data_IF_261291644921
#
_entry.id   IF_261291644921
#
_cell.length_a   1.000
_cell.length_b   1.000
_cell.length_c   1.000
_cell.angle_alpha   90.00
_cell.angle_beta   90.00
_cell.angle_gamma   90.00
#
_symmetry.space_group_name_H-M   'P 1'
#
loop_
_entity.id
_entity.type
_entity.pdbx_description
1 polymer ?
#
# COMPACT_ATOMS: atom_id res chain seq x y z
N UNK A 1 -1.11 0.44 -11.54
CA UNK A 1 -0.99 0.10 -12.96
C UNK A 1 -1.84 0.03 -13.78
N UNK A 2 -2.02 0.14 -14.98
CA UNK A 2 -3.04 0.05 -15.80
C UNK A 2 -2.08 -1.60 -16.55
N UNK A 3 -2.83 -2.72 -16.80
CA UNK A 3 -2.36 -4.11 -17.25
C UNK A 3 -3.73 -4.25 -18.03
N UNK A 4 -3.71 -5.29 -19.13
CA UNK A 4 -5.20 -5.90 -20.17
C UNK A 4 -5.49 -6.99 -18.55
N UNK A 5 -4.74 -7.82 -17.70
CA UNK A 5 -5.67 -8.04 -16.60
C UNK A 5 -6.25 -7.41 -16.06
N UNK A 6 -6.07 -6.38 -15.26
CA UNK A 6 -6.80 -4.94 -14.33
C UNK A 6 -7.29 -4.06 -14.84
N UNK A 7 -7.54 -3.77 -16.23
CA UNK A 7 -8.36 -2.74 -17.20
C UNK A 7 -9.70 -2.33 -16.42
N UNK A 8 -10.52 -3.85 -16.80
CA UNK A 8 -11.71 -3.47 -16.53
C UNK A 8 -12.26 -3.75 -14.93
N UNK A 9 -11.31 -3.48 -14.03
CA UNK A 9 -11.55 -4.18 -12.63
C UNK A 9 -11.69 -2.66 -11.94
N UNK A 10 -11.04 -1.60 -12.94
CA UNK A 10 -10.48 -0.46 -12.02
C UNK A 10 -11.59 0.50 -12.80
N UNK A 11 -12.54 1.57 -11.63
CA UNK A 11 -13.21 2.80 -12.23
C UNK A 11 -12.03 3.85 -12.79
N UNK A 12 -11.56 3.48 -13.94
CA UNK A 12 -10.67 4.56 -14.51
C UNK A 12 -11.51 6.15 -14.72
N UNK A 13 -10.77 7.06 -14.45
CA UNK A 13 -11.19 8.61 -14.50
C UNK A 13 -10.57 9.62 -13.44
N UNK A 14 -11.01 10.40 -12.84
CA UNK A 14 -10.02 11.76 -12.13
C UNK A 14 -9.37 11.12 -10.90
N UNK A 15 -9.88 10.09 -10.46
CA UNK A 15 -9.18 9.36 -9.08
C UNK A 15 -8.27 8.37 -9.59
N UNK A 16 -8.38 7.66 -9.69
CA UNK A 16 -8.11 6.57 -10.69
C UNK A 16 -7.42 6.69 -11.69
N UNK A 17 -6.14 7.03 -12.12
CA UNK A 17 -5.77 7.26 -13.23
C UNK A 17 -4.51 6.45 -13.77
N UNK A 18 -4.55 5.89 -15.18
CA UNK A 18 -3.74 5.08 -15.53
C UNK A 18 -2.45 5.08 -15.46
N UNK A 19 -1.42 4.72 -15.46
CA UNK A 19 -0.26 4.63 -15.94
C UNK A 19 0.38 3.77 -15.80
N UNK A 20 1.25 3.77 -17.18
CA UNK A 20 2.33 2.51 -18.06
C UNK A 20 3.16 1.87 -17.00
N UNK A 21 3.29 0.71 -17.63
CA UNK A 21 4.22 -0.13 -16.84
C UNK A 21 5.64 0.60 -16.66
N UNK A 22 6.57 0.78 -17.76
CA UNK A 22 7.45 1.62 -17.99
C UNK A 22 7.38 2.67 -17.29
N UNK A 23 6.72 3.50 -16.98
CA UNK A 23 6.61 4.78 -16.18
C UNK A 23 6.58 4.48 -14.65
N UNK A 24 5.96 3.89 -13.68
CA UNK A 24 5.64 3.18 -12.69
C UNK A 24 7.40 2.44 -12.76
N UNK A 25 8.16 1.41 -13.56
CA UNK A 25 9.09 0.87 -13.48
C UNK A 25 10.13 2.28 -13.00
N UNK A 26 10.12 3.03 -13.94
CA UNK A 26 11.29 4.00 -14.14
C UNK A 26 11.41 4.92 -12.64
N UNK A 27 10.15 5.30 -12.17
CA UNK A 27 9.84 6.15 -11.06
C UNK A 27 10.05 4.84 -9.96
N UNK A 28 10.09 3.68 -9.70
CA UNK A 28 10.25 2.49 -8.43
C UNK A 28 11.83 2.94 -9.05
N UNK A 29 12.54 2.63 -9.70
CA UNK A 29 13.85 2.88 -9.83
C UNK A 29 14.85 3.91 -9.08
N UNK A 30 13.91 5.21 -9.58
CA UNK A 30 14.35 6.49 -9.37
C UNK A 30 14.54 6.56 -7.78
N UNK A 31 13.31 6.16 -7.11
CA UNK A 31 12.55 5.97 -5.38
C UNK A 31 13.72 4.95 -5.00
N UNK A 32 13.97 3.53 -5.30
CA UNK A 32 14.84 3.00 -5.28
C UNK A 32 16.16 3.53 -5.01
N UNK A 33 16.82 4.29 -5.74
CA UNK A 33 18.19 4.70 -5.89
C UNK A 33 18.14 6.19 -4.88
N UNK A 34 17.10 6.62 -4.92
CA UNK A 34 17.00 7.44 -4.02
C UNK A 34 17.07 7.59 -2.47
N UNK A 35 16.41 6.17 -1.92
CA UNK A 35 16.62 5.27 -0.77
C UNK A 35 17.82 4.80 -0.56
N UNK A 36 18.96 4.44 -1.43
CA UNK A 36 20.16 4.18 -1.02
C UNK A 36 20.54 4.51 -0.13
N UNK A 37 21.71 3.90 1.07
CA UNK A 37 22.00 4.67 1.59
C UNK A 37 21.76 5.38 2.88
N UNK A 38 20.31 5.77 2.74
CA UNK A 38 19.30 6.31 3.69
C UNK A 38 18.57 5.20 4.80
N UNK A 39 18.99 5.99 5.96
CA UNK A 39 17.63 5.21 7.01
C UNK A 39 16.71 5.38 7.01
N UNK A 40 16.25 4.28 6.64
CA UNK A 40 14.42 3.32 7.19
C UNK A 40 13.99 2.32 7.77
N UNK A 41 12.71 2.74 7.62
CA UNK A 41 12.04 2.02 8.85
C UNK A 41 11.14 0.48 8.48
N UNK A 42 11.32 -0.16 8.49
CA UNK A 42 10.99 -1.40 7.98
C UNK A 42 9.55 -2.19 9.39
N UNK A 43 8.19 -2.21 8.67
CA UNK A 43 7.29 -3.08 9.51
C UNK A 43 6.48 -4.15 8.63
N UNK A 44 6.51 -5.25 9.24
CA UNK A 44 5.86 -6.42 8.82
C UNK A 44 4.06 -6.13 9.47
N UNK A 45 3.51 -6.65 8.73
CA UNK A 45 1.92 -6.41 9.52
C UNK A 45 1.21 -6.63 8.37
N UNK A 46 0.02 -7.55 9.39
CA UNK A 46 -1.20 -7.97 8.65
C UNK A 46 -2.59 -7.15 8.39
N UNK A 47 -3.26 -7.02 7.74
CA UNK A 47 -4.18 -6.28 7.04
C UNK A 47 -5.09 -7.30 7.15
N UNK A 48 -6.96 -7.13 7.95
CA UNK A 48 -7.81 -8.16 8.18
C UNK A 48 -7.54 -9.00 9.05
N UNK A 49 -8.58 -8.72 9.87
CA UNK A 49 -8.61 -9.84 11.50
C UNK A 49 -9.14 -11.63 11.19
N UNK A 50 -9.73 -11.69 10.16
CA UNK A 50 -10.37 -12.91 9.83
C UNK A 50 -8.95 -13.56 8.97
N UNK A 51 -8.42 -14.60 9.62
CA UNK A 51 -7.38 -15.66 8.87
C UNK A 51 -7.56 -16.00 7.66
N UNK A 52 -8.49 -16.55 7.37
CA UNK A 52 -8.70 -16.68 5.56
C UNK A 52 -8.89 -15.27 4.78
N UNK A 53 -8.84 -14.47 5.23
CA UNK A 53 -8.63 -13.00 4.43
C UNK A 53 -7.92 -11.95 4.79
N UNK A 54 -6.90 -12.36 5.87
CA UNK A 54 -5.61 -11.76 6.10
C UNK A 54 -4.65 -11.53 5.02
N UNK A 55 -3.98 -10.53 4.61
CA UNK A 55 -2.78 -10.34 3.75
C UNK A 55 -1.83 -9.73 4.41
N UNK A 56 -0.59 -10.21 4.33
CA UNK A 56 1.00 -9.74 4.61
C UNK A 56 1.06 -8.30 4.06
N UNK A 57 1.68 -7.67 4.50
CA UNK A 57 1.83 -6.24 4.54
C UNK A 57 3.40 -5.72 4.38
N UNK A 58 4.30 -5.63 3.88
CA UNK A 58 5.61 -4.97 4.18
C UNK A 58 5.98 -3.73 4.00
N UNK A 59 6.09 -2.46 4.85
CA UNK A 59 5.87 -1.31 4.46
C UNK A 59 7.16 -0.75 5.06
N UNK A 60 7.82 -0.26 3.94
CA UNK A 60 9.10 -0.02 3.73
C UNK A 60 9.03 2.08 3.70
N UNK A 61 9.58 2.66 5.38
CA UNK A 61 9.25 4.14 4.85
C UNK A 61 10.58 4.91 5.45
N UNK A 62 10.72 5.96 4.86
CA UNK A 62 11.62 7.05 5.42
C UNK A 62 11.92 7.82 5.94
N UNK A 63 10.00 7.75 7.00
CA UNK A 63 10.22 8.28 8.25
C UNK A 63 9.40 8.02 9.32
N UNK A 64 9.92 7.22 10.15
CA UNK A 64 9.74 6.68 11.72
C UNK A 64 8.52 7.44 11.80
N UNK A 65 7.89 8.23 11.88
CA UNK A 65 6.16 8.62 11.85
C UNK A 65 5.43 8.37 11.57
N UNK A 66 6.07 8.08 10.01
CA UNK A 66 4.71 7.13 9.29
C UNK A 66 5.02 5.43 9.80
N UNK A 67 5.55 5.21 9.98
CA UNK A 67 6.16 3.53 10.32
C UNK A 67 5.29 3.33 11.35
N UNK A 68 5.56 4.13 12.89
CA UNK A 68 4.92 4.23 14.01
C UNK A 68 3.16 4.56 13.61
N UNK A 69 2.81 5.13 12.96
CA UNK A 69 1.22 5.31 12.09
C UNK A 69 0.13 4.46 11.83
N UNK A 70 1.18 3.43 11.01
CA UNK A 70 0.81 2.08 10.04
C UNK A 70 0.93 0.94 11.24
N UNK A 71 1.63 1.14 11.97
CA UNK A 71 2.17 -0.22 12.83
C UNK A 71 1.00 0.03 14.11
N UNK A 72 0.38 1.42 13.92
CA UNK A 72 -0.93 1.36 15.35
C UNK A 72 -2.02 1.08 14.41
N UNK A 73 -2.40 0.96 13.38
CA UNK A 73 -3.55 0.78 12.46
C UNK A 73 -3.48 -0.79 11.99
N UNK A 74 -2.38 -1.61 11.31
CA UNK A 74 -2.61 -2.57 11.04
C UNK A 74 -2.21 -3.57 12.07
N UNK A 75 -2.60 -5.01 12.54
CA UNK A 75 -2.30 -6.24 13.29
C UNK A 75 -1.08 -6.27 13.20
N UNK A 76 -0.19 -6.57 14.26
CA UNK A 76 0.66 -6.42 14.47
C UNK A 76 1.49 -7.68 14.77
N UNK A 77 2.03 -8.55 14.12
CA UNK A 77 2.97 -10.16 14.45
C UNK A 77 3.10 -10.29 15.84
N UNK A 78 3.23 -11.09 16.30
CA UNK A 78 3.66 -12.16 17.70
C UNK A 78 5.00 -12.15 16.83
N UNK A 79 5.81 -12.44 18.50
CA UNK A 79 7.75 -12.91 17.67
C UNK A 79 7.83 -13.59 17.10
N UNK A 80 6.33 -15.05 17.08
CA UNK A 80 6.95 -16.74 16.56
C UNK A 80 5.86 -16.07 15.35
N UNK A 81 5.19 -15.46 15.00
CA UNK A 81 4.61 -15.03 13.11
C UNK A 81 5.48 -14.11 12.89
N UNK A 82 6.35 -13.13 13.56
CA UNK A 82 7.29 -12.81 12.80
C UNK A 82 8.58 -13.42 12.31
N UNK A 83 9.18 -14.46 12.98
CA UNK A 83 9.94 -15.26 12.40
C UNK A 83 9.71 -16.04 11.50
N UNK A 84 8.18 -16.39 11.33
CA UNK A 84 7.48 -17.30 10.43
C UNK A 84 7.03 -16.55 9.02
N UNK A 85 7.27 -14.95 9.08
CA UNK A 85 6.45 -14.44 8.35
C UNK A 85 6.58 -14.39 6.68
N UNK A 86 8.01 -14.71 6.56
CA UNK A 86 8.26 -15.20 5.28
C UNK A 86 8.03 -13.76 4.10
N UNK A 87 7.48 -14.13 3.03
CA UNK A 87 7.60 -13.22 1.86
C UNK A 87 6.09 -12.86 2.35
N UNK A 88 5.91 -11.15 2.35
CA UNK A 88 4.62 -10.56 2.36
C UNK A 88 3.88 -10.69 0.75
N UNK A 89 2.75 -10.68 0.79
CA UNK A 89 1.74 -10.64 -0.23
C UNK A 89 1.68 -9.16 -0.92
N UNK A 90 1.90 -8.15 0.07
CA UNK A 90 2.34 -7.25 -0.68
C UNK A 90 3.71 -6.02 -0.02
N UNK A 91 3.97 -5.43 -0.91
CA UNK A 91 5.27 -4.71 0.06
C UNK A 91 4.97 -3.15 -0.48
N UNK A 92 4.75 -2.30 0.36
CA UNK A 92 4.48 -0.71 0.35
C UNK A 92 6.00 -0.07 0.41
N UNK A 93 6.42 0.99 -0.58
CA UNK A 93 7.51 1.67 -0.31
C UNK A 93 7.16 3.12 -0.32
N UNK A 94 7.25 3.80 1.00
CA UNK A 94 7.08 5.17 1.20
C UNK A 94 8.29 6.21 1.02
N UNK A 95 8.51 6.80 0.45
CA UNK A 95 9.59 7.93 -0.02
C UNK A 95 9.07 9.14 -0.29
N UNK A 96 8.43 9.82 1.35
CA UNK A 96 8.00 11.08 0.85
C UNK A 96 9.01 12.37 0.58
N UNK A 97 10.70 12.65 1.03
CA UNK A 97 11.29 12.90 0.45
C UNK A 97 11.73 12.99 -0.68
N UNK A 98 11.39 12.00 -2.04
CA UNK A 98 11.33 12.05 -3.25
C UNK A 98 10.37 12.24 -4.21
N UNK A 99 10.50 13.79 -4.66
CA UNK A 99 9.28 14.43 -5.60
C UNK A 99 9.81 13.91 -6.63
N UNK A 100 8.52 13.53 -7.70
CA UNK A 100 8.23 13.23 -9.22
C UNK A 100 8.66 14.60 -9.88
N UNK A 101 9.06 14.93 -10.73
CA UNK A 101 8.79 16.01 -12.05
C UNK A 101 7.86 16.04 -12.80
N UNK A 102 6.69 16.26 -12.81
CA UNK A 102 5.64 15.75 -13.74
C UNK A 102 5.67 15.93 -15.19
N UNK A 103 6.82 17.12 -15.57
CA UNK A 103 7.37 16.95 -16.87
C UNK A 103 8.16 15.63 -17.39
N UNK A 104 8.65 15.27 -16.51
CA UNK A 104 9.94 13.95 -16.99
C UNK A 104 8.54 12.76 -16.41
N UNK A 105 8.36 12.68 -15.67
CA UNK A 105 7.75 11.55 -14.75
C UNK A 105 6.29 11.21 -15.25
N UNK A 106 5.69 11.92 -16.07
CA UNK A 106 4.10 12.12 -16.98
C UNK A 106 3.46 11.70 -15.33
N UNK A 107 3.35 12.33 -14.31
CA UNK A 107 2.67 11.98 -13.17
C UNK A 107 2.14 13.23 -12.85
N UNK A 108 0.99 14.17 -11.99
CA UNK A 108 0.24 15.21 -12.11
C UNK A 108 0.45 16.14 -11.05
N UNK A 109 1.56 15.67 -10.37
CA UNK A 109 2.05 16.63 -9.70
C UNK A 109 3.37 15.78 -9.05
N UNK A 110 3.90 16.59 -7.81
CA UNK A 110 5.77 16.18 -7.34
C UNK A 110 5.15 14.77 -6.03
N UNK A 111 4.25 14.95 -5.96
CA UNK A 111 3.72 13.28 -5.33
C UNK A 111 2.77 12.65 -6.13
N UNK A 112 3.09 10.73 -5.89
CA UNK A 112 2.77 10.25 -6.45
C UNK A 112 2.40 8.79 -5.60
N UNK A 113 0.99 8.19 -6.15
CA UNK A 113 0.75 7.10 -5.17
C UNK A 113 0.21 6.36 -6.65
N UNK A 114 0.67 4.87 -6.79
CA UNK A 114 0.94 4.42 -7.69
C UNK A 114 0.84 2.45 -6.74
N UNK A 115 -0.02 1.43 -7.44
CA UNK A 115 -0.38 -0.02 -7.46
C UNK A 115 -0.35 -0.49 -8.79
N UNK A 116 0.85 -1.64 -8.34
CA UNK A 116 0.88 -2.32 -9.32
C UNK A 116 0.13 -3.63 -8.32
N UNK A 117 -0.84 -3.96 -8.82
CA UNK A 117 -1.62 -4.96 -8.20
C UNK A 117 -0.94 -6.85 -8.57
N UNK A 118 -0.29 -6.81 -10.10
CA UNK A 118 0.56 -7.95 -10.16
C UNK A 118 1.89 -8.19 -9.83
N UNK A 119 2.47 -7.05 -9.63
CA UNK A 119 4.08 -7.18 -9.07
C UNK A 119 3.29 -7.37 -7.80
N UNK A 120 2.58 -6.73 -7.04
CA UNK A 120 1.58 -6.91 -5.59
C UNK A 120 2.78 -5.67 -4.68
N UNK A 121 2.61 -4.06 -5.75
CA UNK A 121 3.90 -3.52 -5.34
C UNK A 121 3.14 -1.73 -4.95
N UNK A 122 3.68 -1.47 -3.94
CA UNK A 122 2.49 -0.14 -3.76
C UNK A 122 4.13 1.31 -4.23
N UNK A 123 3.94 2.08 -4.77
CA UNK A 123 5.07 3.00 -4.58
C UNK A 123 4.40 4.37 -4.16
N UNK A 124 4.84 4.99 -3.36
CA UNK A 124 3.68 6.47 -2.34
C UNK A 124 5.46 7.27 -2.28
N UNK A 125 5.34 8.30 -3.21
CA UNK A 125 6.68 9.57 -3.32
C UNK A 125 6.05 11.03 -3.26
N UNK A 126 6.48 11.93 -2.76
CA UNK A 126 6.84 13.35 -2.39
C UNK A 126 5.48 13.65 -1.36
N UNK A 127 4.74 12.29 -0.98
CA UNK A 127 3.77 12.84 0.11
C UNK A 127 4.35 12.49 1.87
N UNK A 128 3.94 13.32 2.81
CA UNK A 128 4.53 13.12 4.22
C UNK A 128 3.38 12.52 5.11
N UNK A 129 2.21 12.77 4.18
CA UNK A 129 0.90 12.22 4.95
C UNK A 129 0.89 10.75 5.01
N UNK A 130 1.01 10.22 5.94
CA UNK A 130 0.91 9.03 6.45
C UNK A 130 -0.21 8.17 6.31
N UNK A 131 -1.37 8.77 6.28
CA UNK A 131 -2.68 8.63 5.43
C UNK A 131 -2.67 7.72 4.46
N UNK A 132 -1.71 7.93 3.66
CA UNK A 132 -1.93 7.05 2.21
C UNK A 132 -1.53 6.23 2.03
N UNK A 133 -0.18 5.83 3.14
CA UNK A 133 0.26 4.63 3.33
C UNK A 133 -0.83 3.75 3.37
N UNK A 134 -1.97 4.01 4.71
CA UNK A 134 -3.24 3.14 5.08
C UNK A 134 -4.21 3.18 4.02
N UNK A 135 -4.62 4.18 3.10
CA UNK A 135 -5.68 4.26 1.77
C UNK A 135 -5.02 3.53 0.75
N UNK A 136 -3.64 3.32 0.63
CA UNK A 136 -2.96 2.42 -0.45
C UNK A 136 -3.43 1.08 -0.28
N UNK A 137 -3.08 0.21 1.18
CA UNK A 137 -3.13 -0.77 2.01
C UNK A 137 -4.81 -1.38 1.79
N UNK A 138 -6.02 0.12 2.03
CA UNK A 138 -7.46 -0.10 1.77
C UNK A 138 -7.77 -0.65 0.50
N UNK A 139 -7.70 0.69 -0.66
CA UNK A 139 -7.66 0.07 -1.60
C UNK A 139 -7.02 -1.24 -2.44
N UNK A 140 -5.97 -1.83 -1.87
CA UNK A 140 -5.32 -3.03 -1.72
C UNK A 140 -6.33 -4.08 -1.79
N UNK A 141 -6.59 -4.04 -0.32
CA UNK A 141 -8.06 -4.76 0.18
C UNK A 141 -8.84 -5.35 -0.35
N UNK A 142 -9.43 -3.48 -0.99
CA UNK A 142 -10.68 -3.97 -1.66
C UNK A 142 -10.83 -4.12 -2.97
N UNK A 143 -9.40 -3.90 -3.67
CA UNK A 143 -9.23 -4.79 -4.91
C UNK A 143 -9.41 -6.30 -4.69
N UNK A 144 -8.67 -6.84 -3.86
CA UNK A 144 -8.29 -8.23 -3.44
C UNK A 144 -9.64 -8.94 -3.30
N UNK A 145 -10.16 -8.35 -2.25
CA UNK A 145 -11.51 -9.12 -1.57
C UNK A 145 -12.43 -9.17 -2.35
N UNK A 146 -12.81 -7.96 -2.85
CA UNK A 146 -13.77 -8.14 -4.15
C UNK A 146 -13.94 -9.27 -5.08
N UNK A 147 -12.34 -10.15 -5.76
CA UNK A 147 -12.73 -10.48 -6.38
C UNK A 147 -12.94 -11.55 -5.70
N UNK A 148 -12.11 -12.13 -4.08
CA UNK A 148 -13.02 -13.39 -3.74
C UNK A 148 -14.21 -13.27 -3.09
N UNK A 149 -15.30 -12.19 -3.73
CA UNK A 149 -16.38 -12.13 -3.18
C UNK A 149 -16.74 -11.76 -1.98
N UNK A 150 -16.10 -10.61 -1.13
CA UNK A 150 -16.02 -10.31 -0.21
C UNK A 150 -16.21 -8.70 -0.23
N UNK A 151 -16.99 -8.01 -0.02
CA UNK A 151 -17.83 -7.12 -0.05
C UNK A 151 -16.71 -6.15 1.38
N UNK A 152 -15.44 -5.69 0.96
CA UNK A 152 -14.92 -4.62 1.76
C UNK A 152 -15.78 -3.20 2.26
N UNK A 153 -15.15 -2.37 3.45
CA UNK A 153 -16.46 -1.01 4.09
C UNK A 153 -15.12 -0.36 4.32
N UNK A 154 -14.98 1.09 4.04
CA UNK A 154 -14.51 1.80 5.14
C UNK A 154 -15.62 2.27 5.96
N UNK A 155 -15.79 1.81 7.18
CA UNK A 155 -16.88 1.84 8.26
C UNK A 155 -16.12 1.44 9.56
N UNK A 156 -16.57 1.90 10.55
CA UNK A 156 -16.93 1.27 11.91
C UNK A 156 -17.53 0.20 12.19
N UNK A 157 -17.35 -0.73 13.09
CA UNK A 157 -18.03 -2.21 13.19
C UNK A 157 -18.14 -2.05 14.80
N UNK A 158 -19.03 -2.15 15.56
CA UNK A 158 -19.53 -2.61 16.89
C UNK A 158 -20.21 -3.65 16.85
N UNK A 159 -20.22 -4.56 18.21
CA UNK A 159 -21.27 -5.15 18.40
C UNK A 159 -21.13 -5.09 20.09
N UNK A 160 -22.69 -5.27 20.11
CA UNK A 160 -22.53 -5.61 21.50
C UNK A 160 -21.81 -7.10 22.67
N UNK A 161 -20.93 -6.71 23.85
CA UNK A 161 -20.63 -8.01 23.75
C UNK A 161 -21.68 -8.94 24.58
N UNK A 162 -22.39 -8.49 24.96
CA UNK A 162 -23.40 -9.69 25.53
C UNK A 162 -24.68 -10.36 24.43
N UNK A 163 -25.29 -9.49 23.71
CA UNK A 163 -26.31 -9.85 22.81
C UNK A 163 -25.88 -10.49 21.40
N UNK A 164 -24.22 -10.12 21.05
CA UNK A 164 -23.69 -10.38 20.23
C UNK A 164 -23.91 -9.45 18.42
N UNK A 165 -25.19 -8.48 18.78
CA UNK A 165 -25.77 -7.83 17.73
C UNK A 165 -25.04 -6.68 17.48
#
# INVERSE_FOLDING_TARGET
MDTPAIHNDIAWGKVNRPIAKERFDAILAKVCAYLQGREIFIFDGFAGADPKYTKKFRIVNELASQNLFIRDLLIRPTTEELAAYGEADYTVIAAPGFKCDPAIDGVHSEAAIMIDYEAHLIVICGSQYAGEIKKSVFSTMNYVLTKEGILPMHCSANMDPVTHE
#
